data_IF_389858624366
#
_entry.id   IF_389858624366
#
_cell.length_a   1.000
_cell.length_b   1.000
_cell.length_c   1.000
_cell.angle_alpha   90.00
_cell.angle_beta   90.00
_cell.angle_gamma   90.00
#
_symmetry.space_group_name_H-M   'P 1'
#
loop_
_entity.id
_entity.type
_entity.pdbx_description
1 polymer ?
#
# COMPACT_ATOMS: atom_id res chain seq x y z
N UNK A 1 -9.34 0.38 23.64
CA UNK A 1 -9.82 2.19 22.91
C UNK A 1 -8.66 1.39 21.49
N UNK A 2 -9.79 1.54 19.92
CA UNK A 2 -9.21 1.71 19.10
C UNK A 2 -8.01 2.77 18.50
N UNK A 3 -7.56 2.66 17.87
CA UNK A 3 -6.48 3.99 16.87
C UNK A 3 -6.75 3.61 15.69
N UNK A 4 -6.65 4.74 14.82
CA UNK A 4 -6.38 4.67 13.41
C UNK A 4 -5.29 5.43 13.12
N UNK A 5 -4.11 5.63 11.86
CA UNK A 5 -3.43 6.17 11.53
C UNK A 5 -3.24 6.14 10.22
N UNK A 6 -2.59 6.68 9.53
CA UNK A 6 -2.03 6.91 7.92
C UNK A 6 -0.35 6.83 7.93
N UNK A 7 -0.19 5.69 7.02
CA UNK A 7 1.41 5.75 6.82
C UNK A 7 1.67 5.50 5.15
N UNK A 8 2.80 6.60 5.16
CA UNK A 8 3.50 6.36 3.97
C UNK A 8 4.84 5.67 4.04
N UNK A 9 4.92 4.86 3.22
CA UNK A 9 6.64 3.90 3.29
C UNK A 9 7.37 4.13 2.05
N UNK A 10 8.65 3.69 1.92
CA UNK A 10 9.73 3.22 0.52
C UNK A 10 9.39 1.59 0.66
N UNK A 11 8.45 1.31 -0.19
CA UNK A 11 8.21 -0.28 -0.32
C UNK A 11 9.72 -0.83 -1.40
N UNK A 12 10.64 -0.34 -1.67
CA UNK A 12 11.41 -0.44 -2.20
C UNK A 12 12.49 -1.12 -0.85
N UNK A 13 12.50 -0.76 0.36
CA UNK A 13 13.19 -0.74 1.54
C UNK A 13 12.68 -2.09 2.21
N UNK A 14 11.42 -2.62 1.85
CA UNK A 14 11.13 -3.86 2.35
C UNK A 14 10.37 -5.03 1.72
N UNK A 15 9.84 -6.21 2.11
CA UNK A 15 9.47 -6.76 1.74
C UNK A 15 7.99 -7.15 1.74
N UNK A 16 7.28 -6.14 1.03
CA UNK A 16 5.95 -6.34 1.47
C UNK A 16 5.36 -5.55 2.19
N UNK A 17 3.98 -5.57 2.54
CA UNK A 17 3.48 -5.12 4.02
C UNK A 17 3.41 -6.27 5.00
N UNK A 18 2.86 -7.23 4.72
CA UNK A 18 2.23 -8.68 5.33
C UNK A 18 3.52 -9.15 6.19
N UNK A 19 3.25 -9.32 7.64
CA UNK A 19 4.53 -10.03 8.50
C UNK A 19 4.51 -11.36 7.84
N UNK A 20 5.58 -12.15 7.61
CA UNK A 20 5.16 -13.41 7.45
C UNK A 20 6.29 -14.23 8.07
N UNK A 21 5.36 -15.05 8.49
CA UNK A 21 5.44 -16.17 10.08
C UNK A 21 5.76 -17.38 9.75
N UNK A 22 6.97 -17.83 9.17
CA UNK A 22 7.39 -18.98 8.64
C UNK A 22 8.26 -19.18 9.77
N UNK A 23 8.23 -20.41 10.25
CA UNK A 23 9.07 -20.55 11.44
C UNK A 23 9.57 -20.22 12.39
N UNK A 24 9.00 -18.71 13.36
CA UNK A 24 8.96 -17.86 14.33
C UNK A 24 10.82 -17.14 14.52
N UNK A 25 11.02 -17.33 13.07
CA UNK A 25 11.98 -15.82 12.60
C UNK A 25 11.54 -15.55 11.80
N UNK A 26 11.16 -14.18 11.55
CA UNK A 26 11.38 -13.11 10.57
C UNK A 26 12.45 -13.09 9.62
N UNK A 27 12.34 -13.77 8.29
CA UNK A 27 13.58 -13.63 7.86
C UNK A 27 13.94 -12.59 6.67
N UNK A 28 12.86 -11.46 6.92
CA UNK A 28 12.80 -10.57 5.81
C UNK A 28 11.55 -9.60 6.96
N UNK A 29 12.26 -7.65 6.41
CA UNK A 29 11.76 -6.81 7.45
C UNK A 29 10.32 -6.77 6.14
N UNK A 30 9.63 -6.50 7.03
CA UNK A 30 8.27 -6.10 6.31
C UNK A 30 8.04 -4.32 7.11
N UNK A 31 6.76 -3.56 5.92
CA UNK A 31 6.53 -2.51 6.50
C UNK A 31 5.57 -2.82 7.79
N UNK A 32 4.84 -3.98 7.77
CA UNK A 32 3.85 -4.33 9.40
C UNK A 32 4.92 -4.54 10.72
N UNK A 33 5.81 -5.47 10.39
CA UNK A 33 7.12 -5.78 11.46
C UNK A 33 7.69 -4.65 12.19
N UNK A 34 8.07 -3.83 10.92
CA UNK A 34 9.03 -2.53 11.22
C UNK A 34 7.85 -1.03 12.44
N UNK A 35 6.67 -1.57 11.87
CA UNK A 35 5.94 -0.49 12.29
C UNK A 35 5.78 -0.94 14.19
N UNK A 36 5.06 -2.23 13.87
CA UNK A 36 4.82 -3.07 15.26
C UNK A 36 5.91 -3.35 16.27
N UNK A 37 7.07 -3.31 15.69
CA UNK A 37 8.37 -2.75 16.68
C UNK A 37 8.61 -1.56 17.31
N UNK A 38 8.57 -0.56 16.33
CA UNK A 38 8.59 0.96 17.02
C UNK A 38 6.93 0.89 17.72
N UNK A 39 6.23 0.94 17.10
CA UNK A 39 4.65 0.97 18.61
C UNK A 39 5.42 0.33 19.58
N UNK A 40 6.02 -0.90 19.93
CA UNK A 40 5.94 -1.77 21.00
C UNK A 40 7.13 -0.95 21.82
N UNK A 41 8.22 -0.30 21.16
CA UNK A 41 8.72 0.29 21.80
C UNK A 41 8.43 1.44 22.81
N UNK A 42 7.39 2.58 21.78
CA UNK A 42 6.98 3.08 21.91
C UNK A 42 6.05 3.80 23.69
N UNK A 43 5.22 2.24 23.40
CA UNK A 43 4.29 2.31 23.85
C UNK A 43 4.83 1.11 25.25
N UNK A 44 6.07 0.46 25.06
CA UNK A 44 6.48 -0.74 25.94
C UNK A 44 4.86 -1.71 25.92
N UNK A 45 4.52 -2.17 24.96
CA UNK A 45 3.56 -2.93 24.71
C UNK A 45 3.48 -3.59 23.54
N UNK A 46 3.82 -4.94 23.17
CA UNK A 46 2.74 -5.61 22.50
C UNK A 46 1.81 -5.14 21.45
N UNK A 47 2.07 -4.52 20.18
CA UNK A 47 1.32 -3.88 19.27
C UNK A 47 0.97 -4.47 18.26
N UNK A 48 -0.52 -5.10 17.54
CA UNK A 48 -0.67 -5.31 16.70
C UNK A 48 -1.37 -4.66 15.70
N UNK A 49 -0.79 -4.55 14.37
CA UNK A 49 -1.08 -3.61 13.59
C UNK A 49 -2.16 -4.10 11.97
N UNK A 50 -3.46 -4.13 11.83
CA UNK A 50 -4.41 -4.41 10.86
C UNK A 50 -4.40 -3.20 9.90
N UNK A 51 -3.69 -3.33 8.58
CA UNK A 51 -3.72 -2.48 7.60
C UNK A 51 -4.78 -2.61 6.35
N UNK A 52 -5.24 -1.68 5.63
CA UNK A 52 -6.48 -1.62 4.92
C UNK A 52 -6.02 -2.70 3.77
N UNK A 53 -5.40 -2.58 3.61
CA UNK A 53 -4.71 -3.97 2.14
C UNK A 53 -3.19 -4.37 2.52
N UNK A 54 -2.82 -5.31 2.04
CA UNK A 54 -1.76 -5.80 1.38
C UNK A 54 -0.76 -5.16 0.26
N UNK A 55 0.29 -5.13 0.37
CA UNK A 55 1.03 -4.52 -0.86
C UNK A 55 1.98 -5.71 -1.19
N UNK A 56 2.68 -5.49 -2.29
CA UNK A 56 3.89 -6.76 -2.76
C UNK A 56 5.31 -5.94 -2.22
N UNK A 57 6.08 -6.49 -2.47
CA UNK A 57 7.55 -6.13 -2.12
C UNK A 57 7.54 -4.93 -3.29
N UNK A 58 8.43 -4.20 -2.89
CA UNK A 58 8.87 -2.83 -3.45
C UNK A 58 7.65 -1.74 -3.90
N UNK A 59 6.60 -2.32 -3.53
CA UNK A 59 5.33 -1.44 -3.56
C UNK A 59 5.16 -0.29 -2.78
N UNK A 60 5.23 0.93 -3.13
CA UNK A 60 5.52 1.99 -2.01
C UNK A 60 3.74 2.12 -1.87
N UNK A 61 3.45 3.03 -0.74
CA UNK A 61 2.43 3.98 -0.29
C UNK A 61 2.42 5.50 0.28
N UNK A 62 1.44 6.12 -0.08
CA UNK A 62 1.46 7.25 0.36
C UNK A 62 0.49 7.47 1.39
N UNK A 63 -0.56 6.63 2.19
CA UNK A 63 -0.70 6.88 2.55
C UNK A 63 -2.23 5.78 3.06
N UNK A 64 -1.60 4.70 3.45
CA UNK A 64 -2.22 3.28 3.59
C UNK A 64 -3.07 3.36 5.15
N UNK A 65 -4.29 2.86 5.45
CA UNK A 65 -4.96 3.35 6.76
C UNK A 65 -4.33 2.11 7.47
N UNK A 66 -4.35 2.26 8.80
CA UNK A 66 -3.97 1.47 9.68
C UNK A 66 -4.70 1.36 10.89
N UNK A 67 -4.83 0.35 11.48
CA UNK A 67 -5.44 0.53 12.91
C UNK A 67 -5.03 -0.52 13.91
N UNK A 68 -5.16 0.05 14.87
CA UNK A 68 -4.40 -0.76 16.30
C UNK A 68 -5.22 -0.51 17.50
N UNK A 69 -5.13 -2.14 18.30
CA UNK A 69 -5.94 -1.56 19.59
C UNK A 69 -4.97 -1.39 21.07
N UNK A 70 -5.25 -0.92 21.49
CA UNK A 70 -4.17 -0.48 23.21
C UNK A 70 -4.91 0.00 24.16
N UNK A 71 -4.75 -0.93 25.36
CA UNK A 71 -5.47 -0.84 26.72
C UNK A 71 -4.67 -0.11 27.76
N UNK A 72 -3.20 0.13 27.54
CA UNK A 72 -2.40 0.53 28.38
C UNK A 72 -2.28 2.25 28.54
N UNK A 73 -1.65 2.42 29.27
CA UNK A 73 -1.65 4.04 29.94
C UNK A 73 -1.75 4.85 28.60
N UNK A 74 -2.11 6.01 28.60
CA UNK A 74 -2.89 7.34 28.07
C UNK A 74 -1.45 7.89 27.57
N UNK A 75 -1.76 8.01 26.73
CA UNK A 75 0.40 8.72 26.08
C UNK A 75 -0.79 10.40 24.77
N UNK A 76 0.17 11.01 24.79
CA UNK A 76 0.39 11.96 23.77
C UNK A 76 0.30 11.51 22.35
N UNK A 77 -0.66 12.10 21.77
CA UNK A 77 -1.12 11.66 20.12
C UNK A 77 0.44 12.14 19.41
N UNK A 78 0.85 13.16 19.60
CA UNK A 78 1.72 14.14 18.81
C UNK A 78 3.27 13.73 19.12
N UNK A 79 2.86 13.07 20.55
CA UNK A 79 4.88 12.82 20.97
C UNK A 79 4.88 11.00 20.50
N UNK A 80 3.51 10.29 20.46
CA UNK A 80 3.81 8.87 19.80
C UNK A 80 3.77 9.01 18.60
N UNK A 81 3.24 9.57 17.38
CA UNK A 81 3.67 10.13 16.29
C UNK A 81 5.02 10.17 16.26
N UNK A 82 5.54 11.52 16.60
CA UNK A 82 7.57 11.86 16.85
C UNK A 82 7.88 10.89 16.96
N UNK A 83 7.63 9.93 17.82
CA UNK A 83 8.87 8.81 18.24
C UNK A 83 8.37 7.57 17.39
N UNK A 84 7.33 7.14 16.42
CA UNK A 84 7.57 6.10 15.87
C UNK A 84 8.07 6.55 14.41
N UNK A 85 7.94 7.94 14.07
CA UNK A 85 8.49 8.33 12.99
C UNK A 85 10.00 8.86 13.06
N UNK A 86 10.16 9.18 14.15
CA UNK A 86 12.00 8.77 14.71
C UNK A 86 12.55 7.41 14.25
N UNK A 87 11.59 6.65 15.07
CA UNK A 87 12.43 5.03 15.25
C UNK A 87 12.19 4.13 13.62
N UNK A 88 11.42 4.82 12.63
CA UNK A 88 11.48 4.01 11.41
C UNK A 88 12.33 4.77 10.72
N UNK A 89 13.68 5.35 11.12
CA UNK A 89 14.80 6.03 10.02
C UNK A 89 14.54 6.31 8.68
N UNK A 90 13.13 7.19 9.06
CA UNK A 90 12.50 7.60 7.52
C UNK A 90 12.41 6.74 6.42
N UNK A 91 12.38 5.66 6.57
CA UNK A 91 11.78 4.58 5.51
C UNK A 91 10.26 4.78 5.56
N UNK A 92 9.56 4.96 6.82
CA UNK A 92 8.17 5.11 6.96
C UNK A 92 7.95 6.43 7.80
N UNK A 93 6.77 6.79 7.64
CA UNK A 93 6.02 8.13 7.69
C UNK A 93 4.48 7.26 8.90
N UNK A 94 4.42 8.10 9.86
CA UNK A 94 2.91 7.85 10.11
C UNK A 94 2.47 9.71 10.07
N UNK A 95 0.77 9.91 10.08
CA UNK A 95 0.08 10.88 10.45
C UNK A 95 -1.16 10.38 10.38
N UNK A 96 -1.89 11.49 10.85
CA UNK A 96 -3.48 11.64 11.15
C UNK A 96 -3.72 10.83 11.89
N UNK A 97 -2.72 10.36 13.80
CA UNK A 97 -3.28 9.20 14.63
C UNK A 97 -4.02 9.69 15.34
N UNK A 98 -5.34 9.23 15.67
CA UNK A 98 -6.14 9.40 15.90
C UNK A 98 -6.87 8.65 17.18
N UNK A 99 -7.61 8.63 17.59
CA UNK A 99 -9.16 7.56 18.30
C UNK A 99 -10.07 7.31 16.93
N UNK A 100 -10.43 6.04 17.16
CA UNK A 100 -11.26 5.97 16.20
C UNK A 100 -12.62 4.73 16.99
N UNK A 101 -14.06 4.85 16.51
CA UNK A 101 -14.68 3.83 17.39
C UNK A 101 -14.06 2.26 17.45
N UNK A 102 -14.32 1.90 18.34
CA UNK A 102 -13.89 0.37 18.32
C UNK A 102 -15.08 -0.43 16.87
N UNK A 103 -16.17 0.02 16.15
CA UNK A 103 -16.09 -0.91 15.11
C UNK A 103 -15.44 -0.77 14.30
N UNK A 104 -14.28 0.40 13.99
CA UNK A 104 -13.82 1.09 12.88
C UNK A 104 -12.88 -0.72 12.44
N UNK A 105 -12.45 -1.31 10.94
CA UNK A 105 -11.87 -2.00 11.18
C UNK A 105 -11.17 -1.39 9.60
N UNK A 106 -10.19 -1.24 9.43
CA UNK A 106 -8.76 -0.34 8.37
C UNK A 106 -9.48 -1.35 7.06
N UNK A 107 -9.26 -2.39 6.77
CA UNK A 107 -9.55 -3.40 5.91
C UNK A 107 -10.81 -3.71 5.41
N UNK A 108 -11.78 -4.28 6.00
CA UNK A 108 -13.52 -4.26 5.75
C UNK A 108 -14.08 -3.04 5.41
N UNK A 109 -14.05 -1.87 6.50
CA UNK A 109 -14.31 -0.47 6.10
C UNK A 109 -13.46 0.10 4.89
N UNK A 110 -12.42 -0.21 4.06
CA UNK A 110 -11.93 0.35 2.88
C UNK A 110 -12.90 0.25 1.52
N UNK A 111 -13.53 0.93 1.72
CA UNK A 111 -14.49 1.21 0.20
C UNK A 111 -13.96 0.63 -1.34
N UNK A 112 -12.61 1.87 -1.11
CA UNK A 112 -11.89 1.91 -2.59
C UNK A 112 -10.14 1.52 -2.21
N UNK A 113 -9.62 1.69 -3.09
CA UNK A 113 -8.24 1.42 -3.02
C UNK A 113 -7.83 2.44 -4.36
N UNK A 114 -6.70 3.22 -4.25
CA UNK A 114 -5.82 3.79 -5.56
C UNK A 114 -4.81 3.58 -5.27
N UNK A 115 -4.36 3.59 -6.79
CA UNK A 115 -3.05 3.06 -7.31
C UNK A 115 -2.47 3.92 -8.23
N UNK A 116 -1.18 4.26 -8.34
CA UNK A 116 -0.48 4.89 -9.64
C UNK A 116 0.49 4.49 -9.80
N UNK A 117 0.85 3.39 -10.92
CA UNK A 117 1.25 3.14 -11.93
C UNK A 117 2.46 3.97 -13.05
N UNK A 118 3.73 4.06 -12.35
CA UNK A 118 4.55 5.29 -13.23
C UNK A 118 5.36 4.13 -13.93
N UNK A 119 5.24 4.50 -15.65
CA UNK A 119 6.32 3.94 -16.57
C UNK A 119 7.19 5.43 -16.72
N UNK A 120 8.61 4.87 -17.24
CA UNK A 120 9.42 6.06 -18.20
C UNK A 120 10.04 5.67 -19.12
N UNK A 121 9.98 6.31 -20.07
CA UNK A 121 10.21 5.85 -21.88
C UNK A 121 11.58 5.74 -22.02
N UNK A 122 12.29 6.63 -21.23
CA UNK A 122 13.64 6.63 -20.74
C UNK A 122 14.25 6.35 -19.75
N UNK A 123 15.77 5.32 -19.63
CA UNK A 123 16.70 5.95 -18.60
C UNK A 123 16.27 7.03 -17.29
N UNK A 124 16.35 6.79 -16.35
CA UNK A 124 15.82 7.80 -15.15
C UNK A 124 16.66 7.23 -13.74
N UNK A 125 17.39 7.79 -13.21
CA UNK A 125 18.09 7.76 -12.34
C UNK A 125 17.70 7.82 -10.72
N UNK A 126 16.99 9.44 -10.77
CA UNK A 126 16.45 9.54 -9.18
C UNK A 126 15.34 8.36 -8.85
N UNK A 127 14.76 8.22 -10.07
CA UNK A 127 13.06 8.22 -10.51
C UNK A 127 12.75 6.88 -10.33
N UNK A 128 13.99 5.42 -10.65
CA UNK A 128 13.92 4.69 -10.74
C UNK A 128 13.18 3.66 -9.77
N UNK A 129 13.04 3.93 -8.74
CA UNK A 129 12.22 2.91 -7.96
C UNK A 129 11.11 3.13 -8.09
N UNK A 130 10.37 3.95 -8.49
CA UNK A 130 9.18 4.85 -8.72
C UNK A 130 8.31 4.66 -9.88
N UNK A 131 8.74 3.74 -10.50
CA UNK A 131 8.75 3.29 -11.64
C UNK A 131 9.02 2.22 -12.82
N UNK A 132 8.45 1.86 -13.45
CA UNK A 132 8.95 0.50 -14.52
C UNK A 132 9.81 1.37 -16.21
N UNK A 133 10.63 1.60 -16.15
CA UNK A 133 11.91 1.70 -17.07
C UNK A 133 11.19 0.77 -18.27
N UNK A 134 10.53 1.22 -19.23
CA UNK A 134 10.08 0.10 -20.46
C UNK A 134 10.97 0.42 -21.64
N UNK A 135 12.03 1.11 -21.35
CA UNK A 135 13.38 1.41 -22.36
C UNK A 135 13.21 2.27 -24.19
N UNK A 136 13.61 1.48 -24.87
CA UNK A 136 12.73 1.97 -26.21
C UNK A 136 12.02 1.04 -26.51
N UNK A 137 10.90 0.71 -25.73
CA UNK A 137 9.38 0.28 -26.33
C UNK A 137 8.86 1.22 -26.50
N UNK A 138 8.18 1.79 -28.07
CA UNK A 138 7.25 2.70 -28.63
C UNK A 138 5.81 2.33 -27.69
N UNK A 139 5.32 3.14 -27.27
CA UNK A 139 4.44 2.62 -26.51
C UNK A 139 3.25 3.62 -27.44
N UNK A 140 2.24 3.70 -27.82
CA UNK A 140 1.42 3.86 -28.08
C UNK A 140 -0.15 4.36 -27.17
N UNK A 141 0.50 5.84 -26.57
CA UNK A 141 -0.55 6.05 -25.63
C UNK A 141 -1.65 6.48 -25.65
N UNK A 142 -2.16 6.40 -26.63
CA UNK A 142 -3.36 6.82 -27.40
C UNK A 142 -4.30 5.92 -27.29
N UNK A 143 -3.56 4.56 -27.72
CA UNK A 143 -4.12 3.11 -27.84
C UNK A 143 -4.41 2.54 -25.90
N UNK A 144 -3.58 2.72 -25.51
CA UNK A 144 -3.06 2.62 -24.50
C UNK A 144 -4.23 2.87 -23.29
N UNK A 145 -4.58 4.23 -23.26
CA UNK A 145 -5.90 4.82 -22.84
C UNK A 145 -6.87 4.44 -22.98
N UNK A 146 -7.33 3.92 -24.80
CA UNK A 146 -8.68 3.67 -25.22
C UNK A 146 -8.95 2.33 -24.04
N UNK A 147 -7.91 1.24 -24.32
CA UNK A 147 -7.73 -0.17 -23.66
C UNK A 147 -8.09 0.21 -22.60
N UNK A 148 -7.62 1.16 -21.43
CA UNK A 148 -7.58 1.35 -20.48
C UNK A 148 -9.85 1.18 -19.66
N UNK A 149 -10.18 2.00 -20.69
CA UNK A 149 -11.71 2.12 -20.48
C UNK A 149 -12.06 0.65 -20.58
N UNK A 150 -11.99 -0.21 -21.37
CA UNK A 150 -12.17 -1.38 -20.92
C UNK A 150 -12.45 -2.16 -19.90
N UNK A 151 -11.40 -1.85 -18.34
CA UNK A 151 -11.41 -2.55 -17.80
C UNK A 151 -12.38 -1.43 -16.62
N UNK A 152 -12.89 -0.89 -16.78
CA UNK A 152 -14.09 0.25 -15.81
C UNK A 152 -15.24 -0.54 -15.97
N UNK A 153 -15.68 -0.81 -14.66
CA UNK A 153 -16.67 -1.20 -14.48
C UNK A 153 -16.25 -3.33 -13.45
N UNK A 154 -17.76 -3.90 -13.66
CA UNK A 154 -17.25 -5.08 -12.85
C UNK A 154 -16.59 -6.26 -13.67
N UNK A 155 -15.63 -6.86 -13.04
CA UNK A 155 -14.85 -7.64 -14.15
C UNK A 155 -14.48 -8.92 -13.69
N UNK A 156 -14.18 -9.91 -14.24
CA UNK A 156 -13.75 -11.44 -13.86
C UNK A 156 -12.22 -11.22 -14.05
N UNK A 157 -10.92 -10.50 -13.17
CA UNK A 157 -9.86 -10.53 -13.35
C UNK A 157 -8.64 -11.49 -13.32
N UNK A 158 -9.63 -12.74 -13.32
CA UNK A 158 -8.99 -14.38 -13.22
C UNK A 158 -7.85 -14.34 -13.71
N UNK A 159 -7.29 -13.74 -14.71
CA UNK A 159 -6.47 -13.46 -16.09
C UNK A 159 -5.18 -12.74 -15.91
N UNK A 160 -5.57 -11.74 -15.05
CA UNK A 160 -4.97 -10.83 -14.73
C UNK A 160 -4.00 -10.54 -13.01
N UNK A 161 -4.45 -12.03 -12.03
CA UNK A 161 -3.71 -11.90 -10.98
C UNK A 161 -3.01 -13.59 -10.86
N UNK A 162 -2.17 -13.35 -9.52
CA UNK A 162 -2.48 -15.00 -9.43
C UNK A 162 -3.42 -15.83 -8.71
N UNK A 163 -4.33 -16.71 -9.12
CA UNK A 163 -5.49 -17.32 -8.70
C UNK A 163 -4.69 -17.55 -6.87
N UNK A 164 -6.02 -17.91 -6.52
CA UNK A 164 -5.72 -18.69 -4.92
C UNK A 164 -6.40 -19.98 -5.34
N UNK A 165 -5.83 -20.50 -4.44
CA UNK A 165 -7.14 -22.08 -4.28
C UNK A 165 -8.10 -21.80 -2.75
N UNK A 166 -8.48 -20.59 -2.68
CA UNK A 166 -9.19 -20.50 -1.39
C UNK A 166 -10.64 -19.89 -1.89
N UNK A 167 -10.90 -20.43 -2.83
CA UNK A 167 -12.45 -20.23 -3.74
C UNK A 167 -13.04 -19.06 -3.64
N UNK A 168 -12.06 -18.04 -3.41
CA UNK A 168 -12.60 -16.18 -3.66
C UNK A 168 -12.87 -15.90 -4.83
N UNK A 169 -13.82 -15.19 -4.79
CA UNK A 169 -13.93 -14.59 -6.18
C UNK A 169 -12.83 -13.56 -6.78
N UNK A 170 -12.71 -13.70 -8.16
CA UNK A 170 -11.60 -13.17 -8.74
C UNK A 170 -12.59 -11.25 -9.51
N UNK A 171 -13.82 -10.98 -9.12
CA UNK A 171 -14.20 -9.93 -9.70
C UNK A 171 -14.04 -8.92 -8.82
N UNK A 172 -13.62 -7.82 -9.45
CA UNK A 172 -13.49 -6.62 -9.05
C UNK A 172 -13.87 -5.69 -9.83
N UNK A 173 -14.36 -4.65 -9.05
CA UNK A 173 -14.97 -3.38 -9.69
C UNK A 173 -14.15 -2.17 -9.64
N UNK A 174 -13.87 -1.46 -11.17
CA UNK A 174 -12.82 -0.76 -11.22
C UNK A 174 -13.69 0.76 -11.66
N UNK A 175 -13.48 1.63 -10.52
CA UNK A 175 -14.37 3.18 -10.83
C UNK A 175 -13.02 3.56 -11.82
N UNK A 176 -11.89 3.62 -11.55
CA UNK A 176 -11.20 4.80 -12.42
C UNK A 176 -9.99 4.10 -12.97
N UNK A 177 -9.87 3.97 -14.40
CA UNK A 177 -8.78 3.51 -14.75
C UNK A 177 -8.45 4.22 -16.57
N UNK A 178 -7.44 5.54 -15.76
CA UNK A 178 -6.99 6.67 -16.89
C UNK A 178 -5.22 6.77 -17.04
N UNK A 179 -5.23 7.21 -17.75
CA UNK A 179 -3.59 7.23 -18.26
C UNK A 179 -3.39 8.70 -18.28
N UNK A 180 -2.43 9.28 -17.74
CA UNK A 180 -2.03 10.79 -17.43
C UNK A 180 -0.22 10.78 -18.37
N UNK A 181 0.04 11.38 -18.91
CA UNK A 181 1.39 12.09 -19.87
C UNK A 181 1.74 12.89 -18.66
N UNK A 182 2.60 12.76 -17.71
CA UNK A 182 3.28 14.16 -17.36
C UNK A 182 4.04 14.36 -17.30
N UNK A 183 4.95 13.96 -18.29
CA UNK A 183 5.63 14.82 -19.30
C UNK A 183 6.37 13.79 -20.42
N UNK A 184 7.57 14.29 -21.10
CA UNK A 184 8.11 13.75 -22.13
C UNK A 184 8.39 12.36 -22.17
N UNK A 185 8.58 12.07 -20.94
CA UNK A 185 9.49 10.44 -20.62
C UNK A 185 8.52 9.49 -19.95
N UNK A 186 7.13 10.80 -18.97
CA UNK A 186 6.70 10.43 -18.31
C UNK A 186 5.47 10.05 -18.24
N UNK A 187 4.67 8.69 -18.16
CA UNK A 187 2.83 8.15 -18.30
C UNK A 187 2.83 7.27 -16.78
N UNK A 188 1.56 7.47 -16.35
CA UNK A 188 1.26 7.07 -15.28
C UNK A 188 -0.11 6.74 -15.56
N UNK A 189 -0.35 5.34 -14.79
CA UNK A 189 -1.66 4.80 -14.62
C UNK A 189 -2.55 5.64 -13.21
N UNK A 190 -3.66 5.60 -13.45
CA UNK A 190 -4.27 6.21 -12.12
C UNK A 190 -5.43 5.00 -12.15
N UNK A 191 -6.04 4.08 -10.86
CA UNK A 191 -6.49 3.08 -10.93
C UNK A 191 -6.87 2.94 -9.66
N UNK A 192 -8.34 3.11 -9.55
CA UNK A 192 -9.03 2.98 -8.61
C UNK A 192 -9.98 1.86 -8.61
N UNK A 193 -10.60 0.91 -7.62
CA UNK A 193 -11.19 -0.17 -7.44
C UNK A 193 -11.95 -0.28 -5.83
N UNK A 194 -12.75 -1.32 -5.69
CA UNK A 194 -13.19 -2.33 -4.83
C UNK A 194 -11.94 -2.56 -3.94
N UNK A 195 -11.41 -3.44 -4.65
CA UNK A 195 -10.27 -4.25 -4.36
C UNK A 195 -9.73 -4.48 -5.82
N UNK A 196 -8.78 -5.04 -5.08
CA UNK A 196 -7.13 -5.60 -5.87
C UNK A 196 -6.84 -7.22 -5.83
N UNK A 197 -6.60 -7.66 -6.81
CA UNK A 197 -6.03 -8.96 -6.42
C UNK A 197 -4.47 -9.46 -6.39
N UNK A 198 -4.24 -10.64 -6.12
CA UNK A 198 -2.73 -11.02 -5.90
C UNK A 198 -2.11 -10.25 -7.18
N UNK A 199 -1.06 -9.69 -7.47
CA UNK A 199 -0.08 -9.49 -8.35
C UNK A 199 -1.06 -9.08 -9.63
N UNK A 200 -2.32 -8.38 -9.19
CA UNK A 200 -3.22 -7.66 -10.29
C UNK A 200 -2.70 -6.29 -11.34
#
# INVERSE_FOLDING_TARGET
>A
MRYRFRCEYLGSAFYGWQEQNESGRTKFVTVQSALQEAFSIALRHPIKLVGSGRTDTGVHARGQCVHFDYEGKEFDLKKLTRSINGLTKRLIRIRDLEICPDSFHARFDATSRYYQYTIFTRPVALLRDFGWECGSLNLNTEIMAQEALDFLGEHDFIHFCIPRNDGKSTMCNLTEFRLEQVNDYTIRFHIQGNRFLHRQ
#
